data_IF_161414408078
#
_entry.id   IF_161414408078
#
_cell.length_a   1.000
_cell.length_b   1.000
_cell.length_c   1.000
_cell.angle_alpha   90.00
_cell.angle_beta   90.00
_cell.angle_gamma   90.00
#
_symmetry.space_group_name_H-M   'P 1'
#
loop_
_entity.id
_entity.type
_entity.pdbx_description
1 polymer ?
#
# COMPACT_ATOMS: atom_id res chain seq x y z
N UNK A 1 23.65 23.09 2.74
CA UNK A 1 22.85 22.64 3.54
C UNK A 1 23.43 21.25 4.28
N UNK A 2 23.84 21.16 5.44
CA UNK A 2 24.46 19.69 6.36
C UNK A 2 23.49 18.42 6.52
N UNK A 3 23.58 17.54 6.74
CA UNK A 3 23.33 15.84 6.57
C UNK A 3 21.97 16.73 7.79
N UNK A 4 21.93 17.00 8.83
CA UNK A 4 20.80 17.23 9.58
C UNK A 4 19.47 18.42 8.97
N UNK A 5 20.20 19.35 8.63
CA UNK A 5 19.15 20.42 8.03
C UNK A 5 18.66 19.85 6.50
N UNK A 6 19.14 18.78 6.12
CA UNK A 6 18.93 18.30 5.09
C UNK A 6 17.85 17.05 5.32
N UNK A 7 18.19 16.29 6.08
CA UNK A 7 16.85 15.62 7.04
C UNK A 7 15.55 16.24 7.36
N UNK A 8 16.08 17.33 7.91
CA UNK A 8 14.42 18.43 8.35
C UNK A 8 13.88 18.78 7.68
N UNK A 9 14.31 19.01 6.37
CA UNK A 9 13.68 19.87 5.06
C UNK A 9 13.19 18.18 4.48
N UNK A 10 13.50 16.78 4.19
CA UNK A 10 12.95 15.51 3.96
C UNK A 10 11.77 15.58 4.83
N UNK A 11 11.99 15.83 6.07
CA UNK A 11 10.85 15.30 6.93
C UNK A 11 9.62 16.05 6.92
N UNK A 12 9.91 17.71 7.34
CA UNK A 12 8.98 18.60 6.34
C UNK A 12 8.01 18.20 5.28
N UNK A 13 9.25 17.88 3.82
CA UNK A 13 8.47 17.38 2.74
C UNK A 13 7.34 16.12 2.47
N UNK A 14 7.96 15.26 3.57
CA UNK A 14 6.79 13.77 3.68
C UNK A 14 5.39 13.86 4.83
N UNK A 15 5.41 15.14 5.11
CA UNK A 15 4.02 15.55 5.65
C UNK A 15 3.23 15.84 4.56
N UNK A 16 3.84 16.53 3.80
CA UNK A 16 2.81 16.91 2.31
C UNK A 16 4.14 16.71 1.20
N UNK A 17 3.77 15.72 0.84
CA UNK A 17 4.61 15.49 -0.39
C UNK A 17 4.31 15.84 -1.91
N UNK A 18 5.16 16.77 -2.31
CA UNK A 18 4.68 17.31 -3.52
C UNK A 18 6.15 17.37 -4.56
N UNK A 19 6.31 16.98 -5.67
CA UNK A 19 7.29 17.06 -6.51
C UNK A 19 8.36 16.29 -5.69
N UNK A 20 9.45 16.41 -6.38
CA UNK A 20 10.73 15.30 -5.79
C UNK A 20 11.30 16.01 -4.31
N UNK A 21 11.62 14.51 -3.45
CA UNK A 21 11.98 15.02 -2.61
C UNK A 21 13.52 16.57 -2.26
N UNK A 22 13.38 17.10 -1.57
CA UNK A 22 14.53 18.18 -1.03
C UNK A 22 15.36 17.28 -1.62
N UNK A 23 16.43 17.94 -1.77
CA UNK A 23 18.02 17.61 -1.96
C UNK A 23 19.00 18.34 -0.75
N UNK A 24 19.99 17.78 -0.65
CA UNK A 24 20.93 18.73 0.23
C UNK A 24 22.71 17.70 0.27
N UNK A 25 23.55 18.23 0.56
CA UNK A 25 24.92 17.27 1.27
C UNK A 25 24.96 16.73 2.67
N UNK A 26 25.54 15.36 2.57
CA UNK A 26 25.85 14.55 3.58
C UNK A 26 27.14 15.07 4.37
N UNK A 27 27.12 16.15 4.61
CA UNK A 27 28.48 16.68 5.30
C UNK A 27 28.06 16.36 6.85
N UNK A 28 28.95 16.07 7.82
CA UNK A 28 28.51 15.97 9.18
C UNK A 28 27.29 15.60 9.60
N UNK A 29 27.45 14.15 9.12
CA UNK A 29 26.38 12.96 9.25
C UNK A 29 26.08 12.32 11.22
N UNK A 30 27.28 13.05 11.76
CA UNK A 30 27.08 12.68 13.66
C UNK A 30 26.32 13.11 14.45
N UNK A 31 25.52 14.11 13.84
CA UNK A 31 24.35 14.45 14.43
C UNK A 31 23.26 13.63 13.89
N UNK A 32 23.13 13.12 13.29
CA UNK A 32 21.85 12.05 12.64
C UNK A 32 21.50 11.10 13.74
N UNK A 33 22.34 10.45 14.17
CA UNK A 33 22.48 9.38 15.35
C UNK A 33 21.96 9.64 16.91
N UNK A 34 21.88 10.96 16.86
CA UNK A 34 21.36 11.77 17.83
C UNK A 34 20.98 13.52 17.24
N UNK A 35 19.44 13.29 16.86
CA UNK A 35 18.82 14.34 16.47
C UNK A 35 18.82 15.33 17.74
N UNK A 36 19.05 16.54 17.32
CA UNK A 36 18.60 17.94 18.04
C UNK A 36 16.85 17.85 18.07
N UNK A 37 16.97 18.45 19.67
CA UNK A 37 15.28 18.84 19.81
C UNK A 37 14.25 19.05 18.47
N UNK A 38 14.33 20.06 17.91
CA UNK A 38 13.72 20.37 16.60
C UNK A 38 13.87 19.24 15.64
N UNK A 39 14.76 18.61 15.07
CA UNK A 39 14.55 17.64 14.54
C UNK A 39 13.97 16.77 14.94
N UNK A 40 13.69 15.98 16.04
CA UNK A 40 12.87 15.20 16.94
C UNK A 40 11.46 15.47 16.89
N UNK A 41 11.33 16.46 17.62
CA UNK A 41 9.99 17.21 17.30
C UNK A 41 9.41 17.33 15.54
N UNK A 42 9.88 17.94 14.57
CA UNK A 42 9.78 17.73 12.91
C UNK A 42 9.46 15.86 13.07
N UNK A 43 10.14 15.11 13.46
CA UNK A 43 10.11 13.67 12.86
C UNK A 43 9.21 13.41 13.93
N UNK A 44 8.48 13.38 15.04
CA UNK A 44 7.01 13.41 16.01
C UNK A 44 6.29 13.86 14.86
N UNK A 45 5.94 15.01 14.45
CA UNK A 45 5.44 15.44 13.75
C UNK A 45 4.93 14.90 12.81
N UNK A 46 5.75 14.82 11.74
CA UNK A 46 5.49 13.83 10.63
C UNK A 46 5.53 12.59 11.25
N UNK A 47 5.98 11.31 11.95
CA UNK A 47 5.09 10.25 12.16
C UNK A 47 3.79 10.21 12.31
N UNK A 48 3.38 11.59 13.41
CA UNK A 48 1.79 11.41 13.80
C UNK A 48 0.60 12.29 12.58
N UNK A 49 1.14 12.88 11.57
CA UNK A 49 0.48 13.18 10.02
C UNK A 49 0.32 12.16 9.28
N UNK A 50 1.40 11.45 9.53
CA UNK A 50 1.12 10.35 8.83
C UNK A 50 0.36 9.10 9.45
N UNK A 51 0.43 8.70 10.37
CA UNK A 51 -0.24 7.93 11.49
C UNK A 51 -1.76 8.25 11.14
N UNK A 52 -2.62 9.53 10.81
CA UNK A 52 -3.64 9.75 11.01
C UNK A 52 -3.95 9.59 9.28
N UNK A 53 -3.36 10.27 8.43
CA UNK A 53 -3.33 10.23 7.08
C UNK A 53 -3.75 8.55 6.62
N UNK A 54 -3.05 7.71 7.36
CA UNK A 54 -2.91 6.10 7.23
C UNK A 54 -4.13 5.33 8.27
N UNK A 55 -4.68 6.20 9.10
CA UNK A 55 -5.94 5.55 9.92
C UNK A 55 -4.78 5.04 10.99
N UNK A 56 -3.40 4.60 11.15
CA UNK A 56 -2.88 4.50 12.02
C UNK A 56 -3.25 4.45 13.71
N UNK A 57 -3.78 5.34 13.71
CA UNK A 57 -4.25 5.64 15.29
C UNK A 57 -3.68 6.33 16.21
N UNK A 58 -3.59 6.99 16.81
CA UNK A 58 -2.95 7.30 18.49
C UNK A 58 -3.29 6.44 19.63
N UNK A 59 -2.15 6.06 20.07
CA UNK A 59 -0.93 5.95 19.15
C UNK A 59 -0.90 4.65 18.14
N UNK A 60 -0.19 5.37 17.33
CA UNK A 60 0.14 4.28 16.01
C UNK A 60 0.02 3.04 16.02
N UNK A 61 -0.70 1.95 15.60
CA UNK A 61 -1.65 0.72 15.54
C UNK A 61 -1.21 0.07 16.83
N UNK A 62 -1.34 1.06 18.19
CA UNK A 62 -1.57 0.68 19.09
C UNK A 62 -0.17 0.39 19.94
N UNK A 63 1.12 0.96 19.80
CA UNK A 63 2.24 1.06 19.94
C UNK A 63 2.49 2.15 21.02
N UNK A 64 2.67 2.41 21.86
CA UNK A 64 3.32 3.45 22.52
C UNK A 64 4.43 4.12 22.76
N UNK A 65 5.26 3.44 22.29
CA UNK A 65 6.83 3.79 21.86
C UNK A 65 7.01 5.35 20.84
N UNK A 66 7.97 5.74 20.96
CA UNK A 66 8.63 6.87 20.23
C UNK A 66 8.98 6.81 19.13
N UNK A 67 9.08 7.63 18.24
CA UNK A 67 10.19 7.35 16.76
C UNK A 67 11.78 7.45 17.39
N UNK A 68 12.05 6.31 16.78
CA UNK A 68 13.84 6.49 17.04
C UNK A 68 14.93 7.52 16.01
N UNK A 69 15.61 7.50 15.77
CA UNK A 69 16.42 8.36 15.05
C UNK A 69 16.72 7.44 13.83
N UNK A 70 16.32 6.63 13.37
CA UNK A 70 16.22 5.66 12.00
C UNK A 70 15.70 6.46 11.23
N UNK A 71 14.19 6.74 11.55
CA UNK A 71 14.07 7.92 10.67
C UNK A 71 14.51 9.46 9.93
N UNK A 72 15.32 9.79 10.74
CA UNK A 72 16.12 10.54 10.58
C UNK A 72 17.68 10.58 9.41
N UNK A 73 17.96 9.12 9.74
CA UNK A 73 18.93 8.48 8.84
C UNK A 73 18.20 8.09 7.56
N UNK A 74 17.49 7.84 7.45
CA UNK A 74 16.11 7.62 6.13
C UNK A 74 16.37 9.10 5.36
N UNK A 75 15.73 9.73 5.80
CA UNK A 75 15.27 11.26 5.47
C UNK A 75 16.50 11.86 5.22
N UNK A 76 17.36 11.63 5.83
CA UNK A 76 18.87 11.99 5.33
C UNK A 76 19.66 11.65 3.86
N UNK A 77 19.49 9.87 4.00
CA UNK A 77 19.87 9.34 2.87
C UNK A 77 18.92 9.89 1.20
N UNK A 78 18.12 9.78 1.56
CA UNK A 78 16.41 10.65 0.75
C UNK A 78 17.44 12.09 0.54
N UNK A 79 17.78 12.56 1.18
CA UNK A 79 17.62 13.91 0.80
C UNK A 79 19.52 14.23 0.02
N UNK A 80 20.07 13.36 0.39
CA UNK A 80 21.52 12.71 -0.24
C UNK A 80 21.43 12.51 -1.17
N UNK A 81 20.60 11.77 -1.81
CA UNK A 81 20.25 11.14 -3.28
C UNK A 81 21.38 11.52 -4.66
N UNK A 82 21.86 12.52 -4.46
CA UNK A 82 22.51 13.05 -5.71
C UNK A 82 24.05 12.89 -5.16
N UNK A 83 24.22 11.83 -4.36
CA UNK A 83 25.45 11.73 -3.78
C UNK A 83 25.15 10.22 -3.05
N UNK A 84 25.35 9.24 -4.26
CA UNK A 84 24.48 7.94 -4.26
C UNK A 84 25.42 7.39 -3.05
N UNK A 85 26.49 7.46 -3.43
CA UNK A 85 27.50 6.39 -2.55
C UNK A 85 27.76 7.09 -1.23
N UNK A 86 27.49 8.28 -1.08
CA UNK A 86 27.64 8.84 0.42
C UNK A 86 26.02 8.39 0.92
N UNK A 87 24.79 8.25 0.36
CA UNK A 87 23.77 8.03 0.81
C UNK A 87 23.30 6.33 1.01
N UNK A 88 24.19 5.32 0.17
CA UNK A 88 24.21 4.28 0.42
C UNK A 88 24.92 3.74 1.93
N UNK A 89 26.09 4.78 2.06
CA UNK A 89 26.46 4.69 3.95
C UNK A 89 25.68 5.25 4.75
N UNK A 90 25.20 6.31 4.74
CA UNK A 90 24.37 6.72 5.74
C UNK A 90 22.80 5.79 5.60
N UNK A 91 22.30 5.05 4.63
CA UNK A 91 21.40 4.21 4.70
C UNK A 91 22.15 2.78 5.40
N UNK A 92 23.00 2.24 5.24
CA UNK A 92 23.88 1.08 5.83
C UNK A 92 23.59 1.23 6.99
N UNK A 93 23.89 2.26 7.64
CA UNK A 93 23.54 2.72 9.30
C UNK A 93 22.35 2.87 9.98
N UNK A 94 21.49 2.42 9.26
CA UNK A 94 19.83 2.49 9.30
C UNK A 94 19.47 1.01 9.92
N UNK A 95 19.85 1.31 11.84
CA UNK A 95 19.15 -0.32 12.14
C UNK A 95 18.28 -1.11 11.18
N UNK A 96 18.18 -1.91 11.43
CA UNK A 96 17.23 -3.15 11.14
C UNK A 96 16.03 -3.10 11.99
N UNK A 97 15.13 -2.77 11.37
CA UNK A 97 13.53 -3.18 12.13
C UNK A 97 13.39 -4.62 11.72
N UNK A 98 12.34 -4.82 13.22
CA UNK A 98 11.76 -6.25 13.16
C UNK A 98 10.32 -5.68 13.73
N UNK A 99 9.48 -5.69 13.06
CA UNK A 99 8.32 -6.20 13.56
C UNK A 99 7.64 -7.48 13.94
N UNK A 100 8.36 -7.48 14.93
CA UNK A 100 8.31 -9.22 15.57
C UNK A 100 7.76 -9.50 16.55
N UNK A 101 7.61 -8.21 17.81
CA UNK A 101 7.11 -8.37 19.23
C UNK A 101 5.91 -7.33 19.35
N UNK A 102 5.03 -8.15 19.88
CA UNK A 102 3.36 -7.89 19.64
C UNK A 102 3.06 -6.27 19.69
N UNK A 103 3.71 -5.61 21.21
CA UNK A 103 3.52 -3.74 21.34
C UNK A 103 4.71 -3.66 21.14
N UNK A 104 5.95 -3.88 20.49
CA UNK A 104 6.80 -2.74 19.97
C UNK A 104 7.57 -2.89 18.72
N UNK A 105 7.94 -1.37 18.07
CA UNK A 105 8.53 -1.19 16.88
C UNK A 105 7.49 -0.67 15.83
N UNK A 106 6.40 -0.29 15.74
CA UNK A 106 5.26 0.07 15.30
C UNK A 106 5.29 1.68 15.16
N UNK A 107 5.92 2.12 16.26
CA UNK A 107 5.40 3.53 15.95
C UNK A 107 6.77 3.83 15.04
N UNK A 108 7.78 3.12 15.22
CA UNK A 108 9.58 3.02 14.46
C UNK A 108 8.88 3.08 13.13
N UNK A 109 8.30 1.89 12.94
CA UNK A 109 7.50 1.61 11.10
C UNK A 109 6.62 2.65 10.96
N UNK A 110 6.23 2.94 11.67
CA UNK A 110 5.65 4.39 10.57
C UNK A 110 5.92 5.68 10.73
N UNK A 111 6.90 5.93 11.26
CA UNK A 111 8.06 6.60 11.49
C UNK A 111 9.14 6.44 10.18
N UNK A 112 9.54 5.81 9.89
CA UNK A 112 10.02 5.25 8.35
C UNK A 112 9.11 5.04 7.42
N UNK A 113 7.90 4.43 7.66
CA UNK A 113 6.73 4.98 6.29
C UNK A 113 6.49 6.47 5.99
N UNK A 114 6.84 7.12 6.88
CA UNK A 114 6.18 8.64 6.74
C UNK A 114 7.75 9.36 5.62
N UNK A 115 8.54 8.59 6.32
CA UNK A 115 9.42 9.21 5.17
C UNK A 115 9.81 8.61 3.95
N UNK A 116 10.00 7.08 3.92
CA UNK A 116 10.35 6.43 2.67
C UNK A 116 8.84 6.02 1.79
N UNK A 117 7.63 6.16 1.99
CA UNK A 117 6.20 5.52 1.75
C UNK A 117 5.90 6.59 0.59
N UNK A 118 6.45 8.33 0.87
CA UNK A 118 6.15 9.34 -0.15
C UNK A 118 7.37 9.43 -0.78
N UNK A 119 8.36 8.76 -0.48
CA UNK A 119 9.57 8.55 -1.60
C UNK A 119 9.91 7.71 -2.63
N UNK A 120 8.88 6.95 -1.86
CA UNK A 120 8.95 5.40 -3.20
C UNK A 120 7.89 5.72 -4.04
N UNK A 121 6.83 6.33 -3.58
CA UNK A 121 5.45 6.59 -4.64
C UNK A 121 6.31 8.10 -5.26
N UNK A 122 6.93 9.32 -5.65
CA UNK A 122 7.14 9.76 -6.12
C UNK A 122 7.65 9.94 -7.24
N UNK A 123 7.33 10.62 -8.33
CA UNK A 123 7.65 10.58 -9.99
C UNK A 123 8.56 11.18 -10.23
N UNK A 124 9.87 11.18 -10.67
CA UNK A 124 10.01 9.39 -10.50
C UNK A 124 10.84 9.39 -8.97
N UNK A 125 10.65 7.75 -8.83
CA UNK A 125 10.97 7.40 -6.97
C UNK A 125 12.21 7.68 -6.74
N UNK A 126 12.07 7.98 -5.66
CA UNK A 126 13.19 8.67 -4.54
C UNK A 126 13.69 10.12 -5.34
N UNK A 127 13.29 10.95 -6.50
CA UNK A 127 13.45 11.91 -6.94
C UNK A 127 14.30 11.36 -7.77
N UNK A 128 14.32 10.02 -8.62
CA UNK A 128 15.36 9.58 -9.72
C UNK A 128 16.39 8.84 -9.03
N UNK A 129 16.45 8.37 -8.06
CA UNK A 129 17.58 7.54 -7.43
C UNK A 129 17.84 6.17 -8.15
N UNK A 130 18.65 5.51 -8.39
CA UNK A 130 19.09 4.13 -8.66
C UNK A 130 17.69 3.56 -7.97
N UNK A 131 17.27 2.27 -9.01
CA UNK A 131 16.94 1.28 -8.52
C UNK A 131 16.86 0.05 -7.13
N UNK A 132 18.35 0.01 -7.10
CA UNK A 132 18.88 -0.42 -6.04
C UNK A 132 18.58 0.44 -4.80
N UNK A 133 19.11 1.74 -5.03
CA UNK A 133 18.45 2.86 -3.86
C UNK A 133 17.46 2.73 -3.38
N UNK A 134 16.42 2.50 -4.02
CA UNK A 134 14.93 2.21 -3.80
C UNK A 134 14.03 1.07 -2.95
N UNK A 135 14.68 -0.30 -3.65
CA UNK A 135 14.88 -1.47 -2.74
C UNK A 135 15.40 -1.26 -2.04
N UNK A 136 16.89 -0.66 -1.48
CA UNK A 136 17.53 -0.77 -0.50
C UNK A 136 16.48 0.59 0.97
N UNK A 137 16.23 1.18 0.45
CA UNK A 137 15.07 1.92 1.39
C UNK A 137 13.73 1.29 1.80
N UNK A 138 13.01 0.50 0.66
CA UNK A 138 12.16 -0.63 1.12
C UNK A 138 12.64 -1.62 1.73
N UNK A 139 13.51 -2.16 2.19
CA UNK A 139 14.31 -3.26 2.89
C UNK A 139 14.51 -2.47 4.18
N UNK A 140 14.59 -1.11 4.41
CA UNK A 140 14.92 -0.23 6.02
C UNK A 140 13.56 0.07 6.40
N UNK A 141 12.71 0.09 5.79
CA UNK A 141 11.71 0.01 6.15
C UNK A 141 10.45 -0.82 5.75
N UNK A 142 10.28 -1.79 6.82
CA UNK A 142 9.23 -3.31 6.50
C UNK A 142 7.86 -2.32 6.17
N UNK A 143 7.07 -1.86 6.83
CA UNK A 143 6.04 -1.01 6.97
C UNK A 143 5.47 -0.78 5.36
N UNK A 144 6.76 0.05 4.55
CA UNK A 144 6.40 0.85 3.52
C UNK A 144 6.89 -0.32 3.05
N UNK A 145 7.53 -1.72 2.99
CA UNK A 145 7.52 -2.67 1.97
C UNK A 145 6.17 -3.06 1.55
N UNK A 146 5.53 -3.35 2.91
CA UNK A 146 4.01 -3.81 3.12
C UNK A 146 3.26 -3.37 2.32
N UNK A 147 2.59 -1.74 2.67
CA UNK A 147 1.65 -1.26 1.83
C UNK A 147 2.25 -0.19 0.08
N UNK A 148 3.40 -1.03 -0.07
CA UNK A 148 3.65 -0.21 -1.23
C UNK A 148 4.07 -1.70 -2.14
N UNK A 149 5.07 -2.37 -1.91
CA UNK A 149 5.93 -3.58 -2.88
C UNK A 149 6.77 -4.20 -1.99
N UNK A 150 6.68 -5.49 -2.05
CA UNK A 150 7.74 -6.13 -1.40
C UNK A 150 8.81 -6.24 -2.80
N UNK A 151 10.56 -6.46 -2.54
CA UNK A 151 11.29 -6.82 -3.55
C UNK A 151 11.09 -8.88 -3.37
N UNK A 152 10.85 -8.85 -4.74
CA UNK A 152 10.59 -10.29 -4.95
C UNK A 152 11.40 -11.54 -3.94
N UNK A 153 12.38 -11.19 -3.76
CA UNK A 153 13.17 -11.88 -2.79
C UNK A 153 12.54 -12.12 -1.18
N UNK A 154 12.38 -10.75 -0.82
CA UNK A 154 11.56 -10.60 0.53
C UNK A 154 9.68 -10.59 0.80
N UNK A 155 9.09 -11.30 -0.57
CA UNK A 155 7.76 -11.33 -0.46
C UNK A 155 7.28 -12.18 0.87
N UNK A 156 7.83 -13.20 1.02
CA UNK A 156 7.23 -14.50 2.37
C UNK A 156 7.11 -13.52 3.79
N UNK A 157 8.52 -12.74 3.53
CA UNK A 157 8.96 -11.83 4.72
C UNK A 157 7.60 -10.55 5.11
N UNK A 158 7.76 -10.17 4.01
CA UNK A 158 6.84 -8.64 4.04
C UNK A 158 4.88 -9.89 4.22
N UNK A 159 4.34 -10.97 3.61
CA UNK A 159 3.44 -11.37 3.80
C UNK A 159 3.33 -11.94 5.73
N UNK A 160 4.77 -12.59 5.95
CA UNK A 160 5.05 -12.50 7.56
C UNK A 160 4.38 -11.09 8.61
N UNK A 161 4.78 -10.27 7.55
CA UNK A 161 4.69 -8.56 8.18
C UNK A 161 3.18 -8.01 8.34
N UNK A 162 2.64 -8.27 7.16
CA UNK A 162 1.37 -7.89 7.16
C UNK A 162 0.01 -9.16 7.49
N UNK A 163 0.95 -10.53 7.95
CA UNK A 163 -0.37 -11.17 9.16
C UNK A 163 -0.30 -10.23 10.78
N UNK A 164 1.07 -9.50 10.80
CA UNK A 164 0.93 -9.31 12.38
C UNK A 164 0.56 -7.72 11.94
N UNK A 165 0.60 -6.98 10.97
CA UNK A 165 -0.18 -5.69 10.67
C UNK A 165 -1.74 -5.58 10.98
N UNK A 166 -1.98 -6.97 10.48
CA UNK A 166 -3.62 -7.38 10.09
C UNK A 166 -4.09 -7.86 12.11
N UNK A 167 -3.34 -7.70 12.74
CA UNK A 167 -3.70 -8.27 14.36
C UNK A 167 -3.50 -7.04 15.12
N UNK A 168 -2.86 -6.11 14.84
CA UNK A 168 -2.75 -4.80 15.67
C UNK A 168 -3.99 -4.10 15.42
N UNK A 169 -4.41 -3.11 16.35
CA UNK A 169 -5.39 -1.89 16.68
C UNK A 169 -5.31 -1.12 15.24
N UNK A 170 -6.06 -0.79 14.51
CA UNK A 170 -6.53 0.06 13.29
C UNK A 170 -5.45 -0.40 11.92
N UNK A 171 -4.80 -1.79 11.60
CA UNK A 171 -4.10 -2.41 10.67
C UNK A 171 -4.77 -2.73 9.75
N UNK A 172 -6.29 -2.93 9.98
CA UNK A 172 -7.12 -2.94 8.62
C UNK A 172 -7.43 -1.56 8.00
N UNK A 173 -7.34 -0.33 8.50
CA UNK A 173 -7.81 0.77 8.14
C UNK A 173 -6.38 1.38 7.71
N UNK A 174 -5.55 0.83 7.77
CA UNK A 174 -4.02 1.34 7.48
C UNK A 174 -3.46 0.63 6.55
N UNK A 175 -4.29 -0.80 5.92
CA UNK A 175 -4.43 -1.66 5.06
C UNK A 175 -5.20 -0.85 3.88
N UNK A 176 -6.05 -0.67 3.96
CA UNK A 176 -7.47 -0.15 3.51
C UNK A 176 -6.87 1.38 2.67
N UNK A 177 -6.74 2.19 3.70
CA UNK A 177 -5.81 3.51 3.04
C UNK A 177 -4.92 2.70 2.08
N UNK A 178 -4.08 2.33 2.52
CA UNK A 178 -2.97 1.69 1.61
C UNK A 178 -3.24 0.89 0.10
N UNK A 179 -4.57 0.17 0.04
CA UNK A 179 -4.33 -0.22 -1.27
C UNK A 179 -5.43 0.37 -1.83
N UNK A 180 -6.15 1.19 -1.25
CA UNK A 180 -7.23 1.69 -1.77
C UNK A 180 -7.22 3.04 -3.49
N UNK A 181 -6.03 3.62 -2.63
CA UNK A 181 -5.24 4.38 -4.01
C UNK A 181 -5.13 3.68 -5.71
N UNK A 182 -5.32 4.40 -6.63
CA UNK A 182 -4.33 3.80 -7.64
C UNK A 182 -2.98 4.13 -8.00
N UNK A 183 -2.52 3.28 -8.59
CA UNK A 183 -0.96 3.32 -8.45
C UNK A 183 -0.51 2.75 -10.52
N UNK A 184 0.32 3.97 -10.47
CA UNK A 184 1.25 3.64 -11.66
C UNK A 184 1.75 2.86 -12.03
N UNK A 185 2.68 2.12 -11.19
CA UNK A 185 3.44 0.81 -10.92
C UNK A 185 2.57 0.10 -10.87
N UNK A 186 3.05 -1.35 -11.63
CA UNK A 186 2.05 -2.54 -12.14
C UNK A 186 2.30 -3.27 -10.83
N UNK A 187 3.60 -3.18 -10.28
CA UNK A 187 4.56 -4.05 -9.36
C UNK A 187 3.98 -3.93 -7.95
N UNK A 188 3.23 -2.58 -7.69
CA UNK A 188 2.09 -2.20 -6.38
C UNK A 188 0.55 -2.79 -6.38
N UNK A 189 0.61 -3.11 -7.75
CA UNK A 189 -1.41 -3.30 -8.45
C UNK A 189 -1.23 -4.65 -8.08
N UNK A 190 -0.28 -5.68 -8.70
CA UNK A 190 0.22 -7.64 -8.33
C UNK A 190 0.38 -7.56 -7.09
N UNK A 191 1.11 -6.70 -6.61
CA UNK A 191 1.14 -6.69 -4.72
C UNK A 191 -0.19 -6.73 -3.67
N UNK A 192 -0.74 -5.65 -4.49
CA UNK A 192 -2.30 -5.59 -3.40
C UNK A 192 -3.13 -6.65 -3.85
N UNK A 193 -3.25 -7.11 -5.78
CA UNK A 193 -3.83 -8.09 -5.77
C UNK A 193 -3.53 -9.17 -4.81
N UNK A 194 -2.51 -9.45 -4.56
CA UNK A 194 -2.22 -10.92 -3.86
C UNK A 194 -2.46 -10.78 -1.75
N UNK A 195 -2.59 -9.46 -2.08
CA UNK A 195 -3.17 -8.90 -0.89
C UNK A 195 -4.48 -9.56 -0.73
N UNK A 196 -5.43 -9.18 -1.82
CA UNK A 196 -6.62 -8.49 -1.28
C UNK A 196 -6.94 -10.08 -2.12
N UNK A 197 -6.35 -11.30 -2.71
CA UNK A 197 -6.75 -12.17 -2.91
C UNK A 197 -7.13 -13.13 -1.59
N UNK A 198 -6.01 -13.04 -0.92
CA UNK A 198 -5.82 -13.21 0.60
C UNK A 198 -6.72 -13.26 1.35
N UNK A 199 -7.13 -11.76 1.62
CA UNK A 199 -8.16 -11.35 1.96
C UNK A 199 -9.91 -11.86 1.45
N UNK A 200 -9.94 -11.94 0.70
CA UNK A 200 -11.24 -12.63 0.11
C UNK A 200 -11.36 -14.31 0.71
N UNK A 201 -9.75 -14.59 1.04
CA UNK A 201 -10.03 -15.89 1.48
C UNK A 201 -10.36 -15.74 2.93
N UNK A 202 -9.77 -15.19 3.65
CA UNK A 202 -9.70 -14.79 4.78
C UNK A 202 -10.84 -14.04 5.90
N UNK A 203 -10.73 -12.85 5.12
CA UNK A 203 -11.11 -11.96 5.84
C UNK A 203 -12.63 -10.92 4.90
N UNK A 204 -13.47 -11.63 3.89
CA UNK A 204 -14.13 -10.98 2.99
C UNK A 204 -14.49 -9.65 3.10
N UNK A 205 -14.67 -9.39 4.68
CA UNK A 205 -15.36 -8.16 4.95
C UNK A 205 -14.05 -6.63 4.77
N UNK A 206 -12.91 -7.08 5.28
CA UNK A 206 -12.11 -5.88 4.83
C UNK A 206 -11.59 -5.72 3.69
N UNK A 207 -11.72 -7.08 2.77
CA UNK A 207 -11.40 -6.57 1.46
C UNK A 207 -12.16 -5.71 0.38
N UNK A 208 -13.79 -6.12 1.47
CA UNK A 208 -14.60 -4.74 0.31
C UNK A 208 -14.11 -3.54 1.03
N UNK A 209 -14.09 -3.33 2.13
CA UNK A 209 -13.88 -2.23 2.88
C UNK A 209 -12.48 -1.11 1.78
N UNK A 210 -11.46 -1.88 1.12
CA UNK A 210 -10.63 -1.21 0.12
C UNK A 210 -11.71 -1.02 -1.07
N UNK A 211 -12.12 -1.66 -1.93
CA UNK A 211 -13.36 -1.84 -3.18
C UNK A 211 -13.99 -0.33 -2.44
N UNK A 212 -14.80 -0.46 -1.48
CA UNK A 212 -15.69 0.54 -0.90
C UNK A 212 -14.60 2.16 -0.65
N UNK A 213 -13.58 1.77 -0.01
CA UNK A 213 -12.72 3.14 -0.38
C UNK A 213 -11.95 3.75 -1.33
N UNK A 214 -11.91 2.93 -2.07
CA UNK A 214 -11.13 2.56 -3.69
C UNK A 214 -12.16 3.47 -4.70
N UNK A 215 -13.11 3.31 -4.53
CA UNK A 215 -14.20 4.20 -4.92
C UNK A 215 -14.67 5.42 -4.06
N UNK A 216 -14.79 5.30 -3.00
CA UNK A 216 -15.37 6.94 -2.24
C UNK A 216 -13.92 7.68 -2.54
N UNK A 217 -13.18 7.09 -2.25
CA UNK A 217 -11.62 8.30 -2.27
C UNK A 217 -10.91 8.51 -3.07
N UNK A 218 -11.06 7.66 -4.13
CA UNK A 218 -10.43 7.88 -5.67
C UNK A 218 -10.87 7.09 -6.88
N UNK A 219 -12.54 7.17 -6.96
CA UNK A 219 -12.88 6.87 -7.80
C UNK A 219 -12.98 7.52 -9.42
N UNK A 220 -12.94 9.06 -9.37
CA UNK A 220 -12.36 9.53 -10.67
C UNK A 220 -10.77 9.26 -10.99
N UNK A 221 -10.49 9.11 -10.09
CA UNK A 221 -8.63 8.49 -10.51
C UNK A 221 -8.56 6.95 -11.45
N UNK A 222 -9.25 5.86 -10.20
CA UNK A 222 -10.07 4.33 -11.08
C UNK A 222 -10.62 4.27 -12.39
N UNK A 223 -11.58 5.27 -12.39
CA UNK A 223 -12.05 5.25 -13.24
C UNK A 223 -11.08 5.95 -15.08
N UNK A 224 -10.17 6.84 -14.62
CA UNK A 224 -9.13 6.96 -15.28
C UNK A 224 -8.10 5.72 -16.21
N UNK A 225 -7.94 4.87 -14.78
CA UNK A 225 -7.30 3.59 -14.92
C UNK A 225 -7.78 2.61 -15.36
N UNK A 226 -9.31 2.95 -15.46
CA UNK A 226 -10.22 1.23 -16.07
C UNK A 226 -10.03 1.54 -17.58
N UNK A 227 -10.49 2.59 -17.73
CA UNK A 227 -10.81 3.43 -19.35
C UNK A 227 -9.48 3.22 -20.17
N UNK A 228 -8.01 3.47 -19.37
CA UNK A 228 -7.22 3.03 -19.89
C UNK A 228 -6.61 1.67 -20.48
N UNK A 229 -6.85 0.95 -19.44
CA UNK A 229 -6.76 -0.67 -19.51
C UNK A 229 -7.63 -0.84 -20.43
N UNK A 230 -9.11 -0.32 -20.71
CA UNK A 230 -10.19 -1.19 -21.17
C UNK A 230 -9.45 -0.86 -22.54
N UNK A 231 -9.13 0.22 -22.98
CA UNK A 231 -8.29 0.77 -24.70
C UNK A 231 -7.06 0.15 -24.82
N UNK A 232 -6.59 -0.54 -23.65
CA UNK A 232 -4.95 -1.09 -23.83
C UNK A 232 -5.16 -2.44 -24.05
N UNK A 233 -6.66 -2.93 -24.12
CA UNK A 233 -6.79 -4.68 -24.70
C UNK A 233 -7.13 -4.62 -26.07
N UNK A 234 -7.21 -3.24 -26.96
CA UNK A 234 -7.65 -3.97 -28.38
C UNK A 234 -6.12 -4.44 -29.11
N UNK A 235 -5.44 -4.77 -28.18
CA UNK A 235 -3.95 -5.56 -28.72
C UNK A 235 -3.15 -6.27 -27.21
N UNK A 236 -1.50 -6.00 -27.66
CA UNK A 236 -0.98 -6.90 -26.26
C UNK A 236 -1.45 -5.57 -25.41
N UNK A 237 -1.54 -6.61 -24.22
CA UNK A 237 -2.06 -5.54 -22.73
C UNK A 237 -0.56 -5.23 -22.18
N UNK A 238 -0.74 -3.61 -22.03
CA UNK A 238 0.85 -3.45 -21.30
C UNK A 238 0.72 -4.24 -19.63
N UNK A 239 1.98 -4.01 -18.72
CA UNK A 239 1.74 -4.92 -17.28
C UNK A 239 0.89 -4.15 -16.88
N UNK A 240 0.88 -2.86 -16.77
CA UNK A 240 -0.70 -1.78 -16.42
C UNK A 240 -1.71 -2.44 -16.14
N UNK A 241 -2.00 -2.24 -17.63
CA UNK A 241 -3.03 -2.94 -17.81
C UNK A 241 -3.65 -3.86 -17.39
N UNK A 242 -2.91 -5.12 -17.03
CA UNK A 242 -3.03 -6.48 -16.63
C UNK A 242 -2.60 -6.24 -14.85
N UNK A 243 -2.06 -5.83 -14.56
CA UNK A 243 -2.20 -5.22 -13.18
C UNK A 243 -3.62 -4.27 -12.59
N UNK A 244 -3.89 -3.75 -13.50
CA UNK A 244 -5.39 -2.72 -13.16
C UNK A 244 -6.26 -3.71 -13.42
N UNK A 245 -6.42 -5.03 -14.15
CA UNK A 245 -7.69 -5.94 -14.26
C UNK A 245 -7.30 -6.69 -13.03
N UNK A 246 -6.09 -7.42 -12.76
CA UNK A 246 -6.05 -8.01 -11.54
C UNK A 246 -6.39 -7.41 -10.33
N UNK A 247 -6.12 -6.04 -10.03
CA UNK A 247 -6.52 -5.57 -8.61
C UNK A 247 -8.43 -5.54 -8.62
N UNK A 248 -8.63 -5.80 -9.75
CA UNK A 248 -10.46 -5.85 -9.76
C UNK A 248 -11.00 -7.55 -9.53
N UNK A 249 -10.06 -8.30 -9.85
CA UNK A 249 -10.49 -9.54 -10.00
C UNK A 249 -10.79 -10.42 -8.85
N UNK A 250 -10.48 -10.07 -7.68
CA UNK A 250 -11.38 -10.75 -6.31
C UNK A 250 -12.31 -10.33 -6.38
N UNK A 251 -13.11 -9.10 -6.64
CA UNK A 251 -14.51 -8.81 -6.44
C UNK A 251 -15.12 -9.15 -7.65
N UNK A 252 -14.47 -9.55 -8.31
CA UNK A 252 -15.06 -10.37 -9.33
C UNK A 252 -15.81 -12.25 -9.35
N UNK A 253 -14.48 -12.57 -8.96
CA UNK A 253 -15.04 -13.81 -8.41
C UNK A 253 -16.05 -13.88 -7.19
N UNK A 254 -15.96 -13.08 -6.49
CA UNK A 254 -16.88 -12.29 -5.06
C UNK A 254 -17.91 -12.45 -5.91
N UNK A 255 -18.52 -11.84 -6.55
CA UNK A 255 -19.76 -12.03 -7.55
C UNK A 255 -20.04 -12.91 -7.95
N UNK A 256 -19.72 -13.32 -8.97
CA UNK A 256 -19.54 -14.87 -9.63
C UNK A 256 -20.06 -15.97 -8.52
N UNK A 257 -19.75 -16.14 -7.57
CA UNK A 257 -19.71 -16.80 -5.93
C UNK A 257 -20.95 -16.59 -5.74
N UNK A 258 -21.60 -15.27 -5.78
CA UNK A 258 -22.88 -14.72 -4.97
C UNK A 258 -23.79 -15.21 -6.08
N UNK A 259 -23.79 -14.75 -6.81
CA UNK A 259 -24.71 -15.50 -8.20
C UNK A 259 -25.31 -16.83 -8.45
N UNK A 260 -24.30 -17.30 -8.22
CA UNK A 260 -23.87 -18.84 -8.48
C UNK A 260 -24.76 -19.34 -6.65
N UNK A 261 -24.66 -19.06 -6.02
CA UNK A 261 -25.33 -19.64 -4.92
C UNK A 261 -26.90 -18.83 -4.75
N UNK A 262 -26.93 -17.44 -5.20
CA UNK A 262 -28.12 -16.97 -5.15
C UNK A 262 -29.22 -17.81 -6.08
N UNK A 263 -28.48 -18.17 -7.54
CA UNK A 263 -29.55 -18.53 -8.63
C UNK A 263 -29.83 -20.11 -8.07
N UNK A 264 -28.62 -20.96 -7.04
CA UNK A 264 -28.81 -21.95 -6.49
C UNK A 264 -29.91 -21.86 -5.73
N UNK A 265 -29.96 -21.18 -4.24
CA UNK A 265 -30.90 -20.96 -3.96
C UNK A 265 -32.13 -21.06 -4.86
N UNK A 266 -32.66 -19.90 -5.46
CA UNK A 266 -33.80 -19.31 -6.42
C UNK A 266 -34.41 -21.08 -6.67
N UNK A 267 -33.29 -22.10 -7.43
CA UNK A 267 -33.49 -23.09 -7.94
C UNK A 267 -33.90 -24.30 -6.95
N UNK A 268 -33.98 -24.52 -5.53
CA UNK A 268 -34.06 -24.84 -4.22
C UNK A 268 -35.81 -24.04 -4.24
N UNK A 269 -35.91 -23.17 -3.52
CA UNK A 269 -37.28 -22.48 -3.82
C UNK A 269 -38.07 -22.98 -4.48
N UNK A 270 -38.22 -23.27 -5.64
CA UNK A 270 -38.94 -24.45 -6.76
C UNK A 270 -39.32 -25.59 -5.99
N UNK A 271 -38.59 -26.53 -5.42
CA UNK A 271 -38.45 -27.62 -5.32
C UNK A 271 -39.10 -27.93 -3.38
N UNK A 272 -38.84 -26.68 -2.60
CA UNK A 272 -39.53 -27.05 -0.89
C UNK A 272 -38.36 -26.38 -0.16
N UNK A 273 -39.01 -25.96 0.79
CA UNK A 273 -39.07 -24.97 2.26
C UNK A 273 -37.72 -24.64 2.19
N UNK A 274 -37.93 -23.22 3.10
CA UNK A 274 -36.96 -21.81 3.54
C UNK A 274 -35.70 -22.31 4.46
N UNK A 275 -34.98 -22.23 3.66
CA UNK A 275 -33.63 -21.76 4.75
C UNK A 275 -33.02 -20.21 3.95
N UNK A 276 -33.40 -19.15 4.40
CA UNK A 276 -32.13 -18.05 4.04
C UNK A 276 -31.10 -18.43 4.03
N UNK A 277 -30.64 -17.87 2.55
CA UNK A 277 -28.73 -18.28 2.69
C UNK A 277 -28.13 -17.15 3.74
N UNK A 278 -27.59 -17.75 4.33
CA UNK A 278 -26.78 -16.44 5.36
C UNK A 278 -25.02 -16.66 4.32
N UNK A 279 -24.96 -15.43 3.84
CA UNK A 279 -23.56 -15.47 2.95
C UNK A 279 -23.22 -13.88 3.13
N UNK A 280 -24.20 -12.86 2.53
CA UNK A 280 -23.84 -11.73 2.02
C UNK A 280 -23.77 -10.82 3.07
N UNK A 281 -23.00 -10.08 3.55
CA UNK A 281 -22.22 -9.02 4.07
C UNK A 281 -23.56 -7.53 3.34
N UNK A 282 -24.16 -6.55 3.57
CA UNK A 282 -24.76 -5.57 3.52
C UNK A 282 -23.71 -5.02 2.23
N UNK A 283 -22.79 -4.77 3.06
CA UNK A 283 -21.58 -4.52 2.29
C UNK A 283 -21.55 -4.83 0.75
N UNK A 284 -21.78 -6.40 0.37
CA UNK A 284 -21.50 -6.93 -0.78
C UNK A 284 -22.32 -6.54 -1.27
N UNK A 285 -23.55 -6.14 -1.06
CA UNK A 285 -25.22 -6.29 -2.30
C UNK A 285 -24.44 -4.43 -2.57
N UNK A 286 -24.53 -3.70 -1.28
CA UNK A 286 -24.08 -2.06 -2.09
C UNK A 286 -23.34 -2.31 -3.05
N UNK A 287 -21.86 -3.05 -2.80
CA UNK A 287 -21.18 -2.85 -3.67
C UNK A 287 -21.20 -3.10 -5.13
N UNK A 288 -22.23 -4.19 -5.22
CA UNK A 288 -22.39 -5.28 -6.18
C UNK A 288 -23.65 -4.87 -7.12
N UNK A 289 -24.75 -3.93 -6.42
CA UNK A 289 -25.57 -3.36 -7.29
C UNK A 289 -25.79 -2.08 -7.44
N UNK A 290 -24.16 -1.54 -7.26
CA UNK A 290 -23.99 -0.38 -7.76
C UNK A 290 -23.91 0.26 -9.21
N UNK A 291 -24.27 0.39 -9.96
CA UNK A 291 -24.01 0.99 -11.33
C UNK A 291 -22.66 1.26 -11.68
N UNK A 292 -21.90 1.88 -10.90
CA UNK A 292 -20.72 1.83 -10.82
C UNK A 292 -19.41 0.91 -11.02
N UNK A 293 -20.03 -0.24 -10.73
CA UNK A 293 -18.72 -1.52 -10.88
C UNK A 293 -19.32 -2.54 -11.91
N UNK A 294 -20.64 -2.38 -12.45
CA UNK A 294 -20.61 -3.40 -13.49
C UNK A 294 -20.04 -3.22 -15.06
N UNK A 295 -19.50 -2.29 -15.25
CA UNK A 295 -18.39 -1.56 -16.53
C UNK A 295 -16.73 -2.52 -16.02
N UNK A 296 -16.76 -2.33 -14.86
CA UNK A 296 -15.69 -3.12 -14.51
C UNK A 296 -15.49 -4.32 -14.34
N UNK A 297 -16.51 -4.98 -13.42
CA UNK A 297 -16.18 -6.38 -13.63
C UNK A 297 -16.81 -7.26 -15.11
N UNK A 298 -17.77 -6.28 -15.89
CA UNK A 298 -18.03 -6.69 -17.48
C UNK A 298 -16.32 -6.68 -17.58
N UNK A 299 -15.73 -6.07 -17.74
CA UNK A 299 -14.13 -5.75 -18.24
C UNK A 299 -13.60 -6.69 -17.83
N UNK A 300 -13.36 -7.38 -16.32
CA UNK A 300 -12.74 -8.58 -15.78
C UNK A 300 -13.24 -9.52 -16.38
N UNK A 301 -14.39 -9.94 -16.53
CA UNK A 301 -14.97 -11.22 -16.95
C UNK A 301 -14.24 -11.29 -18.08
N UNK A 302 -14.64 -10.27 -19.14
CA UNK A 302 -14.36 -10.57 -20.52
C UNK A 302 -13.04 -10.93 -20.79
N UNK A 303 -12.21 -10.24 -20.12
CA UNK A 303 -10.76 -10.62 -20.02
C UNK A 303 -10.77 -11.79 -19.27
N UNK A 304 -10.96 -12.44 -18.14
CA UNK A 304 -10.87 -13.80 -17.94
C UNK A 304 -11.39 -14.96 -19.25
N UNK A 305 -12.61 -14.88 -19.54
CA UNK A 305 -13.08 -15.76 -20.64
C UNK A 305 -12.27 -15.48 -21.85
N UNK A 306 -11.53 -14.56 -22.57
CA UNK A 306 -10.32 -14.41 -23.31
C UNK A 306 -9.42 -15.31 -22.82
N UNK A 307 -8.98 -15.41 -21.51
CA UNK A 307 -7.53 -16.41 -21.14
C UNK A 307 -8.03 -17.70 -21.36
N UNK A 308 -9.30 -17.68 -20.78
CA UNK A 308 -10.21 -19.38 -20.72
C UNK A 308 -9.83 -20.26 -22.32
N UNK A 309 -10.56 -19.19 -23.52
CA UNK A 309 -10.83 -19.55 -24.40
C UNK A 309 -9.62 -19.46 -25.46
N UNK A 310 -8.33 -18.86 -25.54
CA UNK A 310 -7.02 -18.95 -26.33
C UNK A 310 -6.19 -19.76 -25.43
N UNK A 311 -6.48 -20.63 -24.98
CA UNK A 311 -5.80 -21.38 -24.23
C UNK A 311 -6.05 -22.97 -24.95
N UNK A 312 -5.73 -22.74 -26.72
CA UNK A 312 -5.65 -24.51 -26.96
C UNK A 312 -4.51 -24.19 -28.33
#
# INVERSE_FOLDING_TARGET
MEALTTAREVLRWSMRPAGPPPAGRLTRIGGLARPDAATADTLRWATATTAARIGAGRPPLGDPGAPGPAAVLLAAAIGGRRQWEQSAKVLSLVPRLRLTRRDAGWAEGVARHAVVGPAVSAEPPAGGAPAEFVEALLAASPLTTVLHRPPDADRATAGGVLSRLLRRPRGIAVLVAACAAPSADPLVLEWRWTVLDRLRQERVADMLDVYIAARLWHGPAWDAHIEEARRGLTGLPSPRTVATLRFWLPLAILDEQEQRESGLAYRVERGGAVLAAPGTSIKGRILLDHAEYGPVLELVNRHRASLQNGGA
#
